data_IF_855599963903
#
_entry.id   IF_855599963903
#
_cell.length_a   1.000
_cell.length_b   1.000
_cell.length_c   1.000
_cell.angle_alpha   90.00
_cell.angle_beta   90.00
_cell.angle_gamma   90.00
#
_symmetry.space_group_name_H-M   'P 1'
#
loop_
_entity.id
_entity.type
_entity.pdbx_description
1 polymer ?
#
# COMPACT_ATOMS: atom_id res chain seq x y z
N UNK A 1 17.89 8.63 4.22
CA UNK A 1 16.87 8.99 3.48
C UNK A 1 16.01 9.73 3.60
N UNK A 2 15.54 10.64 3.47
CA UNK A 2 13.98 11.49 3.63
C UNK A 2 12.89 10.78 3.69
N UNK A 3 12.15 10.50 5.00
CA UNK A 3 10.76 10.09 4.19
C UNK A 3 10.16 11.13 3.43
N UNK A 4 9.14 11.20 2.76
CA UNK A 4 7.63 11.79 2.32
C UNK A 4 6.80 11.51 2.36
N UNK A 5 6.12 12.57 3.20
CA UNK A 5 4.70 12.53 3.52
C UNK A 5 3.55 12.47 2.38
N UNK A 6 2.93 11.06 2.12
CA UNK A 6 1.87 11.74 1.30
C UNK A 6 0.55 11.01 2.27
N UNK A 7 -0.77 12.23 1.79
CA UNK A 7 -2.23 12.14 2.10
C UNK A 7 -3.05 10.96 1.31
N UNK A 8 -3.65 10.28 1.77
CA UNK A 8 -3.94 8.69 1.50
C UNK A 8 -5.88 8.19 2.35
N UNK A 9 -6.28 8.33 1.33
CA UNK A 9 -7.53 7.94 2.36
C UNK A 9 -7.03 6.68 2.91
N UNK A 10 -7.70 6.01 4.39
CA UNK A 10 -7.40 4.59 4.93
C UNK A 10 -7.87 3.56 4.44
N UNK A 11 -8.48 3.67 3.15
CA UNK A 11 -8.68 2.95 2.11
C UNK A 11 -7.57 2.75 1.35
N UNK A 12 -7.36 3.93 0.43
CA UNK A 12 -6.28 3.74 -0.43
C UNK A 12 -5.07 3.20 0.52
N UNK A 13 -4.64 3.32 1.85
CA UNK A 13 -3.33 2.72 2.20
C UNK A 13 -4.09 1.15 2.83
N UNK A 14 -4.87 1.46 3.22
CA UNK A 14 -5.64 -0.34 3.08
C UNK A 14 -5.37 -1.03 2.17
N UNK A 15 -5.59 -0.60 0.79
CA UNK A 15 -4.91 -1.47 -0.40
C UNK A 15 -3.73 -1.23 -0.41
N UNK A 16 -3.08 -0.34 -0.37
CA UNK A 16 -1.43 -0.76 -0.41
C UNK A 16 -0.53 -1.93 0.54
N UNK A 17 -1.47 -1.89 1.91
CA UNK A 17 -0.95 -2.76 3.00
C UNK A 17 -1.58 -4.24 2.46
N UNK A 18 -2.04 -4.69 1.86
CA UNK A 18 -2.88 -6.11 1.26
C UNK A 18 -1.74 -6.00 0.43
N UNK A 19 -1.63 -4.98 -0.71
CA UNK A 19 -0.55 -5.27 -1.93
C UNK A 19 0.66 -5.71 -1.44
N UNK A 20 1.20 -5.14 -0.11
CA UNK A 20 2.26 -5.32 0.28
C UNK A 20 2.37 -6.40 1.08
N UNK A 21 1.26 -6.98 1.91
CA UNK A 21 0.81 -8.47 2.15
C UNK A 21 1.15 -9.42 1.59
N UNK A 22 0.32 -8.96 -0.15
CA UNK A 22 0.49 -10.54 -1.03
C UNK A 22 2.32 -10.61 -1.28
N UNK A 23 2.94 -9.84 -1.38
CA UNK A 23 3.88 -9.24 -2.35
C UNK A 23 4.90 -10.14 -0.91
N UNK A 24 4.71 -9.79 -0.29
CA UNK A 24 5.55 -10.80 1.00
C UNK A 24 5.38 -11.84 0.90
N UNK A 25 4.13 -12.49 0.95
CA UNK A 25 3.70 -13.49 0.87
C UNK A 25 4.68 -14.64 -0.22
N UNK A 26 3.96 -14.13 -1.50
CA UNK A 26 4.35 -14.28 -3.03
C UNK A 26 5.99 -14.63 -3.00
N UNK A 27 7.29 -13.78 -2.44
CA UNK A 27 8.20 -13.71 -2.08
C UNK A 27 8.68 -14.64 -1.57
N UNK A 28 8.33 -15.29 -0.52
CA UNK A 28 8.59 -16.62 0.52
C UNK A 28 8.56 -17.24 -0.40
N UNK A 29 7.36 -17.52 -1.38
CA UNK A 29 7.27 -18.85 -2.14
C UNK A 29 8.00 -18.76 -3.14
N UNK A 30 8.69 -17.85 -3.26
CA UNK A 30 9.40 -17.47 -4.65
C UNK A 30 10.83 -17.11 -4.38
N UNK A 31 11.34 -17.72 -3.34
CA UNK A 31 12.78 -17.42 -2.71
C UNK A 31 13.29 -15.59 -3.09
N UNK A 32 12.18 -14.86 -3.12
CA UNK A 32 12.91 -13.35 -3.39
C UNK A 32 12.81 -12.76 -1.62
N UNK A 33 13.19 -11.74 -1.57
CA UNK A 33 12.86 -11.20 -0.39
C UNK A 33 12.29 -10.17 0.45
N UNK A 34 11.20 -11.24 0.99
CA UNK A 34 9.55 -10.23 1.84
C UNK A 34 10.03 -8.83 2.49
N UNK A 35 11.16 -8.67 3.32
CA UNK A 35 11.87 -7.71 4.18
C UNK A 35 11.60 -6.08 4.19
N UNK A 36 11.63 -6.05 2.64
CA UNK A 36 10.93 -4.87 1.69
C UNK A 36 9.54 -4.40 1.88
N UNK A 37 8.72 -5.48 1.86
CA UNK A 37 7.58 -5.21 2.01
C UNK A 37 6.92 -5.23 3.20
N UNK A 38 7.51 -6.05 4.07
CA UNK A 38 7.15 -6.11 5.74
C UNK A 38 7.70 -4.88 5.85
N UNK A 39 8.97 -3.83 6.05
CA UNK A 39 8.86 -3.05 6.42
C UNK A 39 8.38 -2.04 6.00
N UNK A 40 7.88 -1.80 5.17
CA UNK A 40 6.64 -0.69 4.40
C UNK A 40 5.59 -0.64 4.85
N UNK A 41 5.19 -1.98 5.28
CA UNK A 41 3.39 -2.24 6.41
C UNK A 41 3.69 -1.62 7.63
N UNK A 42 4.74 -2.28 8.07
CA UNK A 42 5.61 -2.28 8.92
C UNK A 42 5.59 -0.35 9.65
N UNK A 43 6.55 0.15 8.88
CA UNK A 43 6.37 1.84 9.04
C UNK A 43 4.84 2.67 8.53
N UNK A 44 3.77 2.09 8.09
CA UNK A 44 2.46 2.86 7.80
C UNK A 44 1.87 2.61 9.08
N UNK A 45 2.01 1.35 9.59
CA UNK A 45 1.29 0.70 10.47
C UNK A 45 1.16 1.49 11.91
N UNK A 46 2.65 1.99 12.11
CA UNK A 46 2.96 2.94 13.32
C UNK A 46 2.43 4.10 12.76
N UNK A 47 1.75 4.61 12.08
CA UNK A 47 1.63 5.83 11.56
C UNK A 47 -0.03 6.03 11.02
N UNK A 48 -0.79 4.70 11.42
CA UNK A 48 -2.49 4.49 11.60
C UNK A 48 -3.42 4.97 12.82
N UNK A 49 -3.93 5.98 12.58
CA UNK A 49 -4.65 6.08 13.74
C UNK A 49 -5.62 5.22 14.00
N UNK A 50 -5.19 4.01 14.67
CA UNK A 50 -6.24 3.15 15.05
C UNK A 50 -6.86 3.15 16.12
N UNK A 51 -8.20 2.30 16.26
CA UNK A 51 -9.59 2.26 16.52
C UNK A 51 -9.75 1.79 17.34
N UNK A 52 -9.88 2.00 18.82
CA UNK A 52 -10.87 1.34 19.75
C UNK A 52 -9.24 0.33 19.98
N UNK A 53 -9.47 -0.90 21.32
CA UNK A 53 -8.43 -1.25 22.15
C UNK A 53 -8.07 -2.68 21.05
N UNK A 54 -8.71 -2.70 20.13
CA UNK A 54 -8.56 -3.86 19.03
C UNK A 54 -7.59 -3.32 18.03
N UNK A 55 -7.09 -2.30 17.95
CA UNK A 55 -6.66 -1.75 16.95
C UNK A 55 -7.48 -1.59 15.70
N UNK A 56 -8.57 -1.45 15.49
CA UNK A 56 -9.58 -1.58 14.21
C UNK A 56 -9.20 -0.54 13.38
N UNK A 57 -8.96 -0.52 11.72
CA UNK A 57 -9.35 0.31 10.76
C UNK A 57 -9.65 1.49 10.87
N UNK A 58 -9.29 2.93 10.76
CA UNK A 58 -9.92 3.81 10.90
C UNK A 58 -10.99 3.73 10.04
N UNK A 59 -12.10 4.80 9.71
CA UNK A 59 -13.20 5.07 8.68
C UNK A 59 -12.39 5.04 7.40
N UNK A 60 -12.96 4.21 6.45
CA UNK A 60 -12.40 4.23 5.21
C UNK A 60 -11.88 5.41 4.26
N UNK A 61 -12.95 6.43 4.34
CA UNK A 61 -12.63 7.62 3.84
C UNK A 61 -11.94 8.69 4.56
N UNK A 62 -11.14 8.29 6.03
CA UNK A 62 -10.45 8.98 7.16
C UNK A 62 -9.14 9.28 6.09
N UNK A 63 -9.02 10.69 5.77
CA UNK A 63 -7.60 11.02 5.36
C UNK A 63 -6.01 10.77 6.44
N UNK A 64 -5.55 9.99 5.67
CA UNK A 64 -3.71 9.67 6.59
C UNK A 64 -3.21 10.48 6.16
N UNK A 65 -1.96 10.67 7.16
CA UNK A 65 -0.85 10.84 6.17
C UNK A 65 0.20 9.78 6.68
N UNK A 66 0.90 9.17 5.58
CA UNK A 66 1.79 8.04 5.69
C UNK A 66 3.01 8.80 5.20
N UNK A 67 4.32 8.58 5.77
CA UNK A 67 5.61 9.10 5.73
C UNK A 67 6.46 7.79 5.42
N UNK A 68 6.72 7.41 3.63
CA UNK A 68 7.68 6.57 3.53
C UNK A 68 9.36 6.98 2.56
N UNK A 69 9.92 6.42 2.73
CA UNK A 69 11.38 6.60 1.59
C UNK A 69 11.08 6.73 0.16
N UNK A 70 11.22 7.58 -0.24
CA UNK A 70 10.95 7.65 -2.07
C UNK A 70 11.12 5.76 -2.64
N UNK A 71 11.87 5.39 -2.37
CA UNK A 71 12.34 3.86 -2.80
C UNK A 71 11.51 3.21 -2.19
N UNK A 72 10.64 3.24 -1.14
CA UNK A 72 9.46 2.84 -0.60
C UNK A 72 8.04 2.89 -1.01
N UNK A 73 8.40 4.41 -1.90
CA UNK A 73 6.86 4.40 -2.83
C UNK A 73 7.20 3.85 -3.93
N UNK A 74 8.05 4.01 -4.47
CA UNK A 74 8.36 3.22 -5.37
C UNK A 74 8.04 1.73 -5.40
N UNK A 75 8.68 0.91 -4.97
CA UNK A 75 7.68 -0.19 -4.46
C UNK A 75 6.66 -0.40 -4.49
N UNK A 76 6.07 0.27 -3.60
CA UNK A 76 4.81 0.01 -3.28
C UNK A 76 3.39 0.53 -5.01
N UNK A 77 4.21 1.22 -5.62
CA UNK A 77 3.72 1.64 -7.16
C UNK A 77 3.42 0.46 -7.93
N UNK A 78 5.52 -0.21 -7.68
CA UNK A 78 5.33 -1.37 -8.42
C UNK A 78 4.71 -2.52 -8.73
N UNK A 79 4.52 -2.80 -7.13
CA UNK A 79 4.08 -3.87 -6.70
C UNK A 79 2.39 -3.61 -6.82
N UNK A 80 1.66 -2.63 -6.84
CA UNK A 80 0.31 -2.03 -7.66
C UNK A 80 0.53 -1.97 -9.25
N UNK A 81 0.95 -1.92 -9.73
CA UNK A 81 1.09 -2.55 -11.18
C UNK A 81 1.14 -3.24 -11.80
N UNK A 82 1.89 -4.29 -10.97
CA UNK A 82 2.31 -5.71 -10.95
C UNK A 82 0.88 -6.94 -10.71
N UNK A 83 0.11 -6.12 -9.78
CA UNK A 83 -1.25 -7.06 -9.42
C UNK A 83 -2.45 -6.43 -10.68
N UNK A 84 -2.08 -5.63 -11.27
CA UNK A 84 -3.28 -4.91 -12.08
C UNK A 84 -3.53 -6.36 -13.14
N UNK A 85 -2.97 -6.64 -13.73
CA UNK A 85 -3.34 -8.22 -14.74
C UNK A 85 -3.95 -9.25 -13.71
N UNK A 86 -3.07 -9.95 -12.70
CA UNK A 86 -3.34 -10.71 -11.88
C UNK A 86 -5.24 -10.54 -11.77
N UNK A 87 -5.22 -9.11 -10.85
CA UNK A 87 -7.24 -9.28 -10.58
C UNK A 87 -7.87 -8.90 -12.09
N UNK A 88 -7.85 -8.40 -13.49
CA UNK A 88 -8.29 -8.82 -13.88
C UNK A 88 -8.56 -9.77 -14.71
N UNK A 89 -7.37 -10.56 -14.92
CA UNK A 89 -7.59 -11.98 -15.02
C UNK A 89 -8.56 -12.95 -14.20
N UNK A 90 -8.14 -12.27 -12.98
CA UNK A 90 -9.34 -12.82 -11.82
C UNK A 90 -11.10 -12.52 -11.99
N UNK A 91 -11.40 -11.75 -12.66
CA UNK A 91 -12.49 -11.14 -13.04
C UNK A 91 -12.78 -9.81 -11.62
N UNK A 92 -11.98 -9.82 -10.69
CA UNK A 92 -12.14 -9.06 -9.61
C UNK A 92 -11.42 -7.77 -9.85
N UNK A 93 -12.83 -7.14 -10.36
CA UNK A 93 -12.62 -5.79 -10.88
C UNK A 93 -12.73 -4.76 -9.72
N UNK A 94 -12.94 -4.96 -8.16
CA UNK A 94 -13.09 -4.28 -7.27
C UNK A 94 -11.34 -4.04 -7.03
N UNK A 95 -10.87 -5.27 -6.72
CA UNK A 95 -9.36 -5.16 -5.90
C UNK A 95 -8.56 -4.28 -7.47
N UNK A 96 -8.82 -4.35 -8.89
CA UNK A 96 -8.16 -3.64 -9.63
C UNK A 96 -8.12 -2.05 -9.36
N UNK A 97 -9.59 -1.28 -9.33
CA UNK A 97 -10.22 -0.37 -9.05
C UNK A 97 -9.35 0.60 -7.94
N UNK A 98 -9.40 -0.43 -6.73
CA UNK A 98 -8.64 0.14 -5.71
C UNK A 98 -7.29 -0.07 -5.89
N UNK A 99 -6.80 -0.97 -6.36
CA UNK A 99 -5.32 -0.42 -6.86
C UNK A 99 -4.65 0.42 -7.87
N UNK A 100 -5.47 1.39 -8.50
CA UNK A 100 -5.23 1.92 -9.64
C UNK A 100 -5.81 3.24 -9.02
N UNK A 101 -7.08 3.45 -8.10
CA UNK A 101 -7.31 4.17 -6.80
C UNK A 101 -5.62 5.04 -6.23
N UNK A 102 -5.38 4.11 -4.88
CA UNK A 102 -4.14 4.20 -4.67
C UNK A 102 -3.07 4.59 -5.28
N UNK A 103 -3.03 3.84 -6.64
CA UNK A 103 -1.92 4.13 -7.37
C UNK A 103 -1.88 5.75 -8.01
N UNK A 104 -2.84 5.95 -8.62
CA UNK A 104 -3.13 7.34 -8.80
C UNK A 104 -2.94 8.26 -8.01
N UNK A 105 -3.40 8.02 -6.49
CA UNK A 105 -3.07 9.09 -5.24
C UNK A 105 -1.79 9.25 -5.03
N UNK A 106 -1.14 8.29 -4.75
CA UNK A 106 0.63 8.66 -4.42
C UNK A 106 1.25 8.69 -5.70
N UNK A 107 0.80 8.87 -7.25
CA UNK A 107 1.20 8.67 -8.22
C UNK A 107 1.46 10.68 -8.48
N UNK A 108 0.26 11.07 -7.77
CA UNK A 108 -0.20 12.86 -8.13
C UNK A 108 0.88 13.59 -7.19
N UNK A 109 1.36 12.52 -5.83
CA UNK A 109 1.78 13.52 -4.86
C UNK A 109 3.60 13.30 -5.13
N UNK A 110 3.56 11.84 -5.62
CA UNK A 110 5.39 11.85 -5.16
C UNK A 110 5.94 12.12 -7.04
N UNK A 111 5.55 12.85 -7.49
CA UNK A 111 6.22 12.84 -9.48
C UNK A 111 5.62 14.56 -8.93
N UNK A 112 6.42 15.84 -8.62
CA UNK A 112 6.06 17.17 -8.72
C UNK A 112 6.11 17.45 -10.30
#
# INVERSE_FOLDING_TARGET
MTAIPLQLTARQWATIDAAMDNAAHNARDSFEDPEPAHAIREAGWQQVPWVGQDRQWPPMDQVLTISLRRDQWQLALDVLAADDPIYKDLGDLESLHLGRDAREAVGRQLLP
#
